data_IF_324751032652
#
_entry.id   IF_324751032652
#
_cell.length_a   1.000
_cell.length_b   1.000
_cell.length_c   1.000
_cell.angle_alpha   90.00
_cell.angle_beta   90.00
_cell.angle_gamma   90.00
#
_symmetry.space_group_name_H-M   'P 1'
#
loop_
_entity.id
_entity.type
_entity.pdbx_description
1 polymer ?
#
# COMPACT_ATOMS: atom_id res chain seq x y z
N UNK A 1 -8.08 -8.09 10.84
CA UNK A 1 -8.19 -7.41 9.36
C UNK A 1 -6.49 -6.88 9.36
N UNK A 2 -6.18 -6.98 8.16
CA UNK A 2 -4.81 -6.84 7.86
C UNK A 2 -4.78 -6.11 6.02
N UNK A 3 -3.98 -5.11 6.22
CA UNK A 3 -3.74 -4.80 4.89
C UNK A 3 -2.97 -5.93 3.66
N UNK A 4 -2.40 -5.62 3.17
CA UNK A 4 -1.99 -6.78 1.83
C UNK A 4 -1.07 -5.96 0.96
N UNK A 5 0.05 -6.26 0.62
CA UNK A 5 1.08 -5.40 -0.80
C UNK A 5 0.38 -6.26 -1.91
N UNK A 6 0.37 -5.57 -2.95
CA UNK A 6 -0.32 -6.47 -4.41
C UNK A 6 1.22 -6.42 -6.13
N UNK A 7 0.85 -6.88 -6.23
CA UNK A 7 1.93 -6.77 -7.20
C UNK A 7 2.67 -5.43 -8.13
N UNK A 8 1.90 -4.39 -7.49
CA UNK A 8 2.63 -2.93 -7.64
C UNK A 8 3.61 -2.74 -7.07
N UNK A 9 3.75 -3.70 -6.24
CA UNK A 9 4.79 -3.27 -5.39
C UNK A 9 6.40 -3.54 -5.89
N UNK A 10 7.48 -2.52 -6.29
CA UNK A 10 8.52 -2.06 -6.42
C UNK A 10 10.02 -2.76 -6.13
N UNK A 11 9.66 -3.44 -4.75
CA UNK A 11 10.75 -4.58 -3.92
C UNK A 11 11.97 -3.41 -3.54
N UNK A 12 11.40 -1.95 -3.11
CA UNK A 12 12.42 -1.00 -2.34
C UNK A 12 12.77 -0.90 -1.61
N UNK A 13 12.18 -1.86 -0.33
CA UNK A 13 12.35 -2.08 0.66
C UNK A 13 12.15 -1.04 1.81
N UNK A 14 11.46 -0.02 1.47
CA UNK A 14 11.40 1.28 2.20
C UNK A 14 10.18 0.57 3.74
N UNK A 15 9.30 0.03 3.07
CA UNK A 15 7.84 -0.35 4.10
C UNK A 15 8.50 -1.23 5.64
N UNK A 16 9.35 -2.30 4.90
CA UNK A 16 9.69 -3.33 6.34
C UNK A 16 10.23 -2.60 7.55
N UNK A 17 11.41 -1.76 7.49
CA UNK A 17 11.60 -1.20 9.11
C UNK A 17 10.52 -0.11 9.26
N UNK A 18 10.01 -0.05 8.90
CA UNK A 18 8.57 1.14 9.76
C UNK A 18 7.47 0.47 9.61
N UNK A 19 7.45 -1.31 10.18
CA UNK A 19 6.65 -1.93 10.21
C UNK A 19 6.58 -2.52 11.86
N UNK A 20 5.46 -0.67 12.88
CA UNK A 20 5.78 -1.41 14.54
C UNK A 20 5.28 -3.24 15.03
N UNK A 21 5.14 -3.62 13.93
CA UNK A 21 5.00 -5.33 14.38
C UNK A 21 5.45 -5.98 13.39
N UNK A 22 6.53 -5.65 12.52
CA UNK A 22 7.45 -6.87 11.73
C UNK A 22 6.76 -7.84 11.18
N UNK A 23 5.78 -6.81 10.55
CA UNK A 23 4.40 -8.22 9.61
C UNK A 23 4.93 -8.41 8.61
N UNK A 24 5.71 -7.30 7.62
CA UNK A 24 5.92 -7.23 6.50
C UNK A 24 7.19 -8.11 6.18
N UNK A 25 7.53 -9.15 5.55
CA UNK A 25 8.73 -9.93 5.19
C UNK A 25 9.27 -9.87 3.64
N UNK A 26 10.29 -10.11 3.21
CA UNK A 26 10.72 -10.51 1.77
C UNK A 26 10.22 -11.82 1.39
N UNK A 27 9.29 -11.97 -0.13
CA UNK A 27 8.82 -12.93 -0.45
C UNK A 27 8.91 -13.15 -2.08
N UNK A 28 8.62 -13.36 -3.38
CA UNK A 28 8.66 -13.71 -4.00
C UNK A 28 7.11 -14.17 -5.23
N UNK A 29 6.65 -12.70 -5.89
CA UNK A 29 7.46 -12.16 -6.91
C UNK A 29 7.47 -10.45 -5.76
N UNK A 30 7.04 -10.29 -4.81
CA UNK A 30 6.76 -9.30 -3.78
C UNK A 30 7.57 -9.34 -2.43
N UNK A 31 7.15 -8.34 -1.84
CA UNK A 31 6.89 -8.31 -0.28
C UNK A 31 5.20 -8.56 -0.03
N UNK A 32 5.23 -9.10 1.49
CA UNK A 32 4.20 -10.01 1.50
C UNK A 32 3.75 -9.58 2.96
N UNK A 33 2.48 -9.29 3.84
CA UNK A 33 2.01 -8.88 5.07
C UNK A 33 1.64 -9.60 5.90
N UNK A 34 1.97 -10.46 6.58
CA UNK A 34 1.46 -11.42 7.70
C UNK A 34 0.38 -10.65 8.64
N UNK A 35 -0.58 -11.49 7.94
CA UNK A 35 -1.87 -11.48 8.51
C UNK A 35 -2.31 -11.11 9.72
N UNK A 36 -1.43 -12.32 10.86
CA UNK A 36 -1.32 -12.53 12.01
C UNK A 36 -0.62 -11.85 12.59
N UNK A 37 0.03 -10.85 12.03
CA UNK A 37 1.10 -9.65 12.88
C UNK A 37 0.76 -8.08 12.35
N UNK A 38 -0.27 -8.22 11.43
CA UNK A 38 -0.68 -7.02 10.88
C UNK A 38 -1.39 -6.33 11.80
N UNK A 39 -1.11 -5.04 12.55
CA UNK A 39 -2.65 -4.65 13.27
C UNK A 39 -2.65 -3.15 12.60
N UNK A 40 -3.11 -2.80 11.53
CA UNK A 40 -3.05 -1.47 10.46
C UNK A 40 -2.23 -0.48 11.32
N UNK A 41 -1.45 -0.85 11.89
CA UNK A 41 -0.60 0.38 12.94
C UNK A 41 -1.38 1.06 14.06
N UNK A 42 -2.63 0.13 14.37
CA UNK A 42 -3.36 0.61 15.64
C UNK A 42 -2.84 0.55 17.14
N UNK A 43 -3.34 1.45 17.94
CA UNK A 43 -2.43 1.40 18.69
C UNK A 43 -1.15 2.63 19.00
N UNK A 44 -0.65 2.49 17.55
CA UNK A 44 1.28 2.41 17.38
C UNK A 44 1.27 4.15 17.04
N UNK A 45 0.34 4.32 15.88
CA UNK A 45 0.13 5.68 14.99
C UNK A 45 -0.93 5.66 14.71
N UNK A 46 -1.22 7.21 14.37
CA UNK A 46 -2.21 7.51 13.57
C UNK A 46 -3.24 7.07 12.29
N UNK A 47 -1.81 6.55 11.10
CA UNK A 47 -2.15 5.39 10.07
C UNK A 47 -1.44 4.54 9.62
N UNK A 48 -0.97 3.37 8.80
CA UNK A 48 -0.42 2.60 8.55
C UNK A 48 1.03 3.74 7.98
N UNK A 49 1.96 3.34 8.51
CA UNK A 49 3.29 3.74 8.42
C UNK A 49 3.79 3.12 6.77
N UNK A 50 3.50 1.99 6.46
CA UNK A 50 3.98 1.15 6.11
C UNK A 50 3.29 1.66 4.27
N UNK A 51 2.18 2.32 4.10
CA UNK A 51 1.82 3.21 3.35
C UNK A 51 2.48 4.64 2.89
N UNK A 52 2.29 5.26 4.29
CA UNK A 52 3.02 6.92 4.42
C UNK A 52 4.22 6.60 3.95
N UNK A 53 5.34 5.48 3.77
CA UNK A 53 6.69 5.24 2.76
C UNK A 53 6.80 4.26 1.56
N UNK A 54 5.24 4.42 0.99
CA UNK A 54 5.57 3.17 -0.57
C UNK A 54 5.62 4.51 -1.55
N UNK A 55 6.18 4.22 -2.20
CA UNK A 55 7.00 5.27 -3.51
C UNK A 55 5.75 5.20 -4.45
N UNK A 56 5.05 4.08 -4.46
CA UNK A 56 4.08 3.92 -5.43
C UNK A 56 2.56 3.71 -4.99
N UNK A 57 1.61 3.73 -5.87
CA UNK A 57 0.09 3.87 -6.09
C UNK A 57 0.41 2.28 -6.10
N UNK A 58 -1.15 2.16 -5.58
CA UNK A 58 -1.82 1.04 -5.43
C UNK A 58 -1.33 -0.33 -5.21
N UNK A 59 0.05 -0.34 -4.40
CA UNK A 59 0.83 -1.48 -3.88
C UNK A 59 -0.02 -2.19 -2.62
N UNK A 60 -0.25 -1.30 -1.60
CA UNK A 60 -0.78 -1.61 -0.23
C UNK A 60 -2.14 -1.36 -0.34
N UNK A 61 -3.44 -2.39 0.01
CA UNK A 61 -4.66 -2.28 0.13
C UNK A 61 -5.15 -3.00 1.34
N UNK A 62 -6.30 -2.26 1.82
CA UNK A 62 -6.60 -3.27 3.18
C UNK A 62 -7.46 -4.53 2.96
N UNK A 63 -8.31 -4.96 3.40
CA UNK A 63 -9.32 -6.23 3.79
C UNK A 63 -10.30 -6.11 2.55
N UNK A 64 -10.68 -5.37 2.22
CA UNK A 64 -11.49 -4.83 1.12
C UNK A 64 -10.69 -4.83 -0.44
N UNK A 65 -9.52 -4.62 -0.62
CA UNK A 65 -9.10 -4.53 -1.60
C UNK A 65 -9.11 -2.67 -1.95
N UNK A 66 -9.53 -2.13 -1.08
CA UNK A 66 -8.94 -0.92 -1.46
C UNK A 66 -7.63 -0.22 -0.95
N UNK A 67 -7.16 0.77 -1.95
CA UNK A 67 -5.73 1.27 -1.95
C UNK A 67 -5.66 2.29 -1.20
N UNK A 68 -4.52 1.97 0.10
CA UNK A 68 -4.22 3.36 0.91
C UNK A 68 -3.94 4.03 -0.13
N UNK A 69 -2.66 3.88 -0.82
CA UNK A 69 -2.29 5.01 -1.74
C UNK A 69 -3.28 5.11 -3.20
N UNK A 70 -4.39 5.49 -3.90
CA UNK A 70 -5.02 5.21 -4.64
C UNK A 70 -4.61 6.20 -5.95
N UNK A 71 -4.82 5.84 -7.26
CA UNK A 71 -3.86 7.08 -8.25
C UNK A 71 -4.26 7.98 -8.48
N UNK A 72 -2.93 8.71 -7.76
CA UNK A 72 -2.93 10.25 -8.03
C UNK A 72 -2.89 11.17 -6.63
N UNK A 73 -3.25 9.81 -5.48
CA UNK A 73 -3.00 10.41 -4.11
C UNK A 73 -1.44 10.92 -4.02
N UNK A 74 -0.29 10.54 -4.43
CA UNK A 74 0.86 11.18 -3.93
C UNK A 74 1.45 11.85 -4.90
N UNK A 75 0.81 12.51 -5.90
CA UNK A 75 0.70 13.22 -7.13
C UNK A 75 -0.05 14.74 -6.57
N UNK A 76 -0.79 14.11 -6.21
CA UNK A 76 -1.97 15.11 -6.06
C UNK A 76 -2.75 15.79 -7.34
N UNK A 77 -2.97 15.09 -8.17
CA UNK A 77 -3.85 14.75 -9.52
C UNK A 77 -5.10 13.28 -8.81
N UNK A 78 -5.76 14.65 -9.23
CA UNK A 78 -7.30 14.02 -9.11
C UNK A 78 -7.90 12.69 -9.57
N UNK A 79 -8.16 11.58 -9.28
CA UNK A 79 -8.60 10.62 -9.83
C UNK A 79 -9.39 11.06 -11.18
N UNK A 80 -10.73 11.71 -11.31
CA UNK A 80 -11.41 11.98 -12.65
C UNK A 80 -10.30 12.81 -13.72
N UNK A 81 -9.42 13.61 -13.08
CA UNK A 81 -8.84 13.66 -14.30
C UNK A 81 -7.41 12.72 -14.87
N UNK A 82 -7.08 11.99 -14.30
CA UNK A 82 -6.41 10.48 -14.37
C UNK A 82 -7.18 9.68 -15.47
N UNK A 83 -8.61 9.53 -15.23
CA UNK A 83 -9.76 9.24 -15.94
C UNK A 83 -10.19 9.73 -17.67
N UNK A 84 -10.22 11.26 -17.41
CA UNK A 84 -10.07 12.10 -18.77
C UNK A 84 -8.77 11.98 -19.34
N UNK A 85 -7.38 11.60 -18.82
CA UNK A 85 -6.37 11.66 -19.55
C UNK A 85 -6.31 9.97 -19.96
N UNK A 86 -6.77 9.34 -19.85
CA UNK A 86 -6.61 7.93 -20.24
C UNK A 86 -5.66 7.16 -19.62
N UNK A 87 -5.21 7.94 -17.73
CA UNK A 87 -3.62 7.21 -17.54
C UNK A 87 -4.34 6.46 -16.44
N UNK A 88 -5.69 6.31 -16.25
CA UNK A 88 -6.08 5.21 -15.35
C UNK A 88 -7.22 4.93 -15.92
N UNK A 89 -7.58 3.46 -15.59
CA UNK A 89 -8.66 2.39 -16.34
C UNK A 89 -9.59 1.89 -15.28
N UNK A 90 -9.50 1.83 -13.95
CA UNK A 90 -9.90 1.46 -12.91
C UNK A 90 -9.39 0.14 -12.60
N UNK A 91 -9.39 -0.57 -11.18
CA UNK A 91 -8.67 -1.75 -10.76
C UNK A 91 -9.58 -2.54 -11.30
N UNK A 92 -8.38 -3.78 -11.76
CA UNK A 92 -8.62 -4.81 -12.20
C UNK A 92 -8.94 -5.84 -11.47
#
# INVERSE_FOLDING_TARGET
MALKITAACLNCWACIDVCPKQAIYEARPHFLIDDGKCSECLGEHEAPQCASICPIEAAIVDSQGAYLNPPGSLTGIPLARLIELGLWQGAV
#
